data_IF_769694155500
#
_entry.id   IF_769694155500
#
_cell.length_a   1.000
_cell.length_b   1.000
_cell.length_c   1.000
_cell.angle_alpha   90.00
_cell.angle_beta   90.00
_cell.angle_gamma   90.00
#
_symmetry.space_group_name_H-M   'P 1'
#
loop_
_entity.id
_entity.type
_entity.pdbx_description
1 polymer ?
#
# COMPACT_ATOMS: atom_id res chain seq x y z
N UNK A 1 0.13 -19.66 -2.50
CA UNK A 1 1.07 -19.94 -1.35
C UNK A 1 0.66 -21.00 -0.81
N UNK A 2 -0.33 -20.63 -0.11
CA UNK A 2 -1.02 -21.42 0.98
C UNK A 2 -0.57 -23.29 0.39
N UNK A 3 -1.48 -23.52 -0.80
CA UNK A 3 -1.54 -25.09 -1.31
C UNK A 3 0.03 -25.62 -1.23
N UNK A 4 0.69 -24.80 -1.66
CA UNK A 4 2.42 -24.97 -1.96
C UNK A 4 2.83 -24.78 -1.02
N UNK A 5 2.69 -24.54 0.27
CA UNK A 5 3.51 -25.09 1.44
C UNK A 5 2.58 -26.13 2.31
N UNK A 6 1.42 -26.36 2.15
CA UNK A 6 0.80 -27.82 2.25
C UNK A 6 1.17 -28.94 1.33
N UNK A 7 1.39 -28.73 0.43
CA UNK A 7 2.09 -29.89 -0.92
C UNK A 7 3.37 -30.05 -0.52
N UNK A 8 4.23 -29.16 0.06
CA UNK A 8 5.60 -29.37 0.66
C UNK A 8 6.51 -28.76 -0.55
N UNK A 9 6.11 -28.48 -1.72
CA UNK A 9 6.76 -27.69 -2.62
C UNK A 9 7.32 -26.05 -2.32
N UNK A 10 6.84 -25.70 -1.00
CA UNK A 10 7.59 -24.76 -0.49
C UNK A 10 7.81 -24.93 0.80
N UNK A 11 9.00 -24.63 1.54
CA UNK A 11 9.54 -24.81 3.33
C UNK A 11 8.94 -24.30 3.70
N UNK A 12 9.19 -22.91 3.70
CA UNK A 12 8.92 -21.82 4.11
C UNK A 12 8.32 -20.25 3.28
N UNK A 13 7.50 -19.89 4.21
CA UNK A 13 7.02 -17.97 3.46
C UNK A 13 7.20 -17.26 4.66
N UNK A 14 8.39 -16.22 4.84
CA UNK A 14 8.52 -14.78 5.32
C UNK A 14 7.62 -13.71 4.81
N UNK A 15 6.93 -13.24 5.25
CA UNK A 15 5.75 -11.92 4.59
C UNK A 15 5.61 -10.29 5.45
N UNK A 16 5.87 -9.46 5.21
CA UNK A 16 5.55 -8.73 5.63
C UNK A 16 4.22 -7.77 5.51
N UNK A 17 3.83 -8.33 4.61
CA UNK A 17 2.49 -7.85 3.94
C UNK A 17 1.36 -9.20 3.68
N UNK A 18 0.12 -8.75 3.74
CA UNK A 18 -0.98 -9.38 3.79
C UNK A 18 -1.84 -8.74 2.78
N UNK A 19 -3.16 -9.56 2.66
CA UNK A 19 -4.30 -8.59 1.47
C UNK A 19 -5.08 -7.90 2.06
N UNK A 20 -5.63 -8.05 3.55
CA UNK A 20 -5.85 -7.31 4.53
C UNK A 20 -5.19 -7.04 5.78
N UNK A 21 -5.32 -5.50 6.49
CA UNK A 21 -4.26 -5.08 7.02
C UNK A 21 -4.78 -4.40 8.40
N UNK A 22 -5.09 -4.63 9.48
CA UNK A 22 -4.31 -6.21 10.13
C UNK A 22 -5.40 -7.59 9.63
N UNK A 23 -4.52 -8.85 9.67
CA UNK A 23 -5.03 -9.76 9.92
C UNK A 23 -6.26 -10.04 11.09
N UNK A 24 -7.35 -10.28 10.70
CA UNK A 24 -8.36 -10.50 11.68
C UNK A 24 -7.83 -11.79 12.22
N UNK A 25 -8.40 -12.06 13.93
CA UNK A 25 -7.96 -12.75 14.51
C UNK A 25 -8.53 -14.22 14.53
N UNK A 26 -7.72 -15.43 14.13
CA UNK A 26 -7.68 -16.34 13.97
C UNK A 26 -7.70 -17.19 12.63
N UNK A 27 -7.09 -15.78 11.49
CA UNK A 27 -6.57 -15.85 10.10
C UNK A 27 -5.95 -17.07 10.07
N UNK A 28 -5.77 -17.78 8.75
CA UNK A 28 -4.94 -18.97 8.46
C UNK A 28 -3.45 -19.29 8.67
N UNK A 29 -3.02 -18.02 8.52
CA UNK A 29 -2.09 -17.35 8.00
C UNK A 29 -1.02 -17.11 9.67
N UNK A 30 -2.11 -17.06 10.71
CA UNK A 30 -1.49 -17.34 12.19
C UNK A 30 -1.09 -18.10 12.80
N UNK A 31 -1.63 -19.67 12.20
CA UNK A 31 -1.73 -21.07 12.97
C UNK A 31 -0.28 -21.92 11.92
N UNK A 32 0.18 -21.45 11.38
CA UNK A 32 1.01 -22.27 10.41
C UNK A 32 2.39 -22.01 10.67
N UNK A 33 3.15 -23.44 11.30
CA UNK A 33 4.69 -23.10 11.48
C UNK A 33 5.37 -23.02 10.32
N UNK A 34 5.09 -22.99 9.43
CA UNK A 34 6.08 -22.68 8.00
C UNK A 34 6.06 -21.53 7.43
N UNK A 35 5.14 -20.51 8.42
CA UNK A 35 4.98 -19.36 7.88
C UNK A 35 5.34 -18.07 9.31
N UNK A 36 6.12 -17.28 8.46
CA UNK A 36 6.98 -16.69 9.61
C UNK A 36 6.14 -15.17 9.00
N UNK A 37 5.03 -14.24 9.87
CA UNK A 37 4.52 -12.98 9.64
C UNK A 37 5.55 -12.14 10.74
N UNK A 38 5.83 -10.89 9.71
CA UNK A 38 5.93 -9.95 10.15
C UNK A 38 4.96 -8.58 10.19
N UNK A 39 4.91 -7.65 10.75
CA UNK A 39 4.27 -6.88 10.51
C UNK A 39 4.57 -6.04 9.41
N UNK A 40 3.79 -5.24 8.69
CA UNK A 40 4.05 -4.23 7.28
C UNK A 40 4.64 -3.18 7.88
N UNK A 41 5.99 -3.27 8.18
CA UNK A 41 7.00 -2.35 8.57
C UNK A 41 8.29 -2.61 7.95
N UNK A 42 8.75 -3.45 6.65
CA UNK A 42 9.69 -3.63 5.63
C UNK A 42 10.17 -2.60 5.37
N UNK A 43 9.14 -1.57 4.91
CA UNK A 43 9.58 -0.43 3.83
C UNK A 43 9.72 0.54 4.86
N UNK A 44 9.08 0.90 6.07
CA UNK A 44 9.00 2.01 6.78
C UNK A 44 10.39 2.06 7.92
N UNK A 45 11.27 1.07 7.21
CA UNK A 45 12.51 1.11 7.93
C UNK A 45 13.30 2.48 8.45
N UNK A 46 14.14 2.96 9.48
CA UNK A 46 14.58 4.19 9.76
C UNK A 46 15.43 4.79 8.36
N UNK A 47 16.47 4.20 8.10
CA UNK A 47 16.96 4.41 6.92
C UNK A 47 15.98 5.05 6.05
N UNK A 48 15.06 4.75 5.82
CA UNK A 48 14.48 5.12 4.21
C UNK A 48 13.32 6.18 4.52
N UNK A 49 12.88 5.93 5.84
CA UNK A 49 11.54 7.23 6.04
C UNK A 49 12.02 8.76 5.71
N UNK A 50 13.18 9.08 5.69
CA UNK A 50 13.30 10.49 5.06
C UNK A 50 13.05 10.81 3.81
N UNK A 51 12.90 9.58 3.22
CA UNK A 51 13.06 9.84 1.58
C UNK A 51 11.46 9.86 1.05
N UNK A 52 10.78 9.06 1.90
CA UNK A 52 9.39 8.72 1.78
C UNK A 52 9.09 9.77 2.18
N UNK A 53 9.37 10.35 3.39
CA UNK A 53 8.82 11.90 3.74
C UNK A 53 9.12 13.01 2.37
N UNK A 54 10.13 13.10 2.37
CA UNK A 54 10.48 14.14 1.40
C UNK A 54 10.07 13.87 0.27
N UNK A 55 9.77 12.74 -0.30
CA UNK A 55 8.45 12.83 -1.77
C UNK A 55 7.29 13.29 -1.53
N UNK A 56 6.69 12.74 -0.02
CA UNK A 56 5.55 12.79 0.26
C UNK A 56 5.87 14.78 0.17
N UNK A 57 6.28 15.33 0.70
CA UNK A 57 6.35 16.90 0.91
C UNK A 57 6.45 17.67 -0.46
N UNK A 58 7.24 17.07 -1.50
CA UNK A 58 7.42 17.44 -2.72
C UNK A 58 6.19 17.27 -3.64
N UNK A 59 5.48 15.98 -3.38
CA UNK A 59 4.07 16.19 -3.99
C UNK A 59 3.29 16.88 -4.02
N UNK A 60 3.29 16.83 -2.30
CA UNK A 60 1.96 17.72 -1.80
C UNK A 60 2.39 19.45 -2.12
N UNK A 61 3.47 19.57 -2.31
CA UNK A 61 4.07 21.01 -2.72
C UNK A 61 3.13 21.40 -4.26
N UNK A 62 3.78 20.31 -4.82
CA UNK A 62 3.32 20.23 -6.56
C UNK A 62 1.78 20.44 -6.67
N UNK A 63 1.07 19.49 -5.56
CA UNK A 63 -0.10 19.79 -5.42
C UNK A 63 -1.10 21.03 -5.20
N UNK A 64 -0.42 21.80 -4.13
CA UNK A 64 -1.01 22.84 -3.64
C UNK A 64 -0.73 23.83 -4.84
N UNK A 65 0.28 23.98 -5.48
CA UNK A 65 0.30 24.94 -6.72
C UNK A 65 -0.49 24.57 -7.80
N UNK A 66 -0.90 23.59 -7.49
CA UNK A 66 -2.22 22.90 -9.04
C UNK A 66 -1.16 22.29 -10.56
N UNK A 67 0.12 21.91 -9.58
CA UNK A 67 1.15 21.47 -10.63
C UNK A 67 0.68 19.68 -10.87
N UNK A 68 1.49 18.62 -11.50
CA UNK A 68 1.68 17.25 -11.02
C UNK A 68 2.77 16.79 -10.27
N UNK A 69 2.30 16.26 -9.64
CA UNK A 69 3.46 15.42 -8.67
C UNK A 69 4.75 14.97 -9.20
N UNK A 70 5.92 15.09 -8.59
CA UNK A 70 6.83 14.65 -9.80
C UNK A 70 7.17 12.94 -9.53
N UNK A 71 6.17 12.34 -8.33
CA UNK A 71 6.65 10.92 -8.36
C UNK A 71 5.61 10.40 -7.73
N UNK A 72 4.30 10.62 -8.07
CA UNK A 72 2.97 9.71 -8.15
C UNK A 72 2.70 9.03 -9.03
N UNK A 73 3.31 7.32 -9.78
CA UNK A 73 2.43 6.95 -10.35
C UNK A 73 1.00 6.84 -10.00
N UNK A 74 -0.16 7.39 -10.02
CA UNK A 74 -1.50 7.00 -10.36
C UNK A 74 -1.33 6.31 -11.39
N UNK A 75 -1.87 4.74 -11.59
CA UNK A 75 -2.40 3.85 -12.63
C UNK A 75 -3.75 4.00 -12.75
N UNK A 76 -3.92 4.62 -14.51
CA UNK A 76 -5.16 4.81 -15.38
C UNK A 76 -6.01 3.97 -14.71
N UNK A 77 -6.71 4.61 -14.27
CA UNK A 77 -8.24 3.44 -13.74
C UNK A 77 -8.04 3.44 -12.03
N UNK A 78 -7.32 3.28 -11.63
CA UNK A 78 -7.12 3.57 -9.81
C UNK A 78 -8.29 4.73 -9.15
N UNK A 79 -8.65 5.51 -10.17
CA UNK A 79 -9.41 6.24 -9.46
C UNK A 79 -11.28 6.27 -9.86
N UNK A 80 -11.40 5.28 -10.81
CA UNK A 80 -12.49 4.89 -11.45
C UNK A 80 -13.39 3.81 -10.44
N UNK A 81 -14.53 4.29 -9.62
CA UNK A 81 -15.12 3.68 -9.01
C UNK A 81 -14.65 3.14 -7.78
N UNK A 82 -13.65 3.74 -7.52
CA UNK A 82 -13.36 3.73 -5.68
C UNK A 82 -14.02 4.94 -5.15
N UNK A 83 -15.27 4.05 -4.21
CA UNK A 83 -16.19 4.71 -3.02
C UNK A 83 -15.25 4.99 -1.83
N UNK A 84 -13.47 4.62 -1.86
CA UNK A 84 -12.81 5.21 -0.67
C UNK A 84 -12.62 7.09 -1.07
N UNK A 85 -13.14 7.12 -2.09
CA UNK A 85 -13.20 8.74 -2.44
C UNK A 85 -14.22 9.63 -2.36
N UNK A 86 -14.88 8.89 -1.98
CA UNK A 86 -16.55 10.25 -1.37
C UNK A 86 -16.23 10.48 -0.06
N UNK A 87 -15.35 9.95 0.45
CA UNK A 87 -15.21 10.72 1.93
C UNK A 87 -14.37 12.07 1.84
N UNK A 88 -13.87 12.33 0.48
CA UNK A 88 -12.81 13.41 -0.31
C UNK A 88 -13.32 14.80 -1.00
N UNK A 89 -13.08 15.90 -0.18
CA UNK A 89 -13.65 17.33 -0.74
C UNK A 89 -14.00 17.52 -2.20
N UNK A 90 -14.98 17.59 -2.72
CA UNK A 90 -15.16 17.84 -4.06
C UNK A 90 -13.83 18.39 -4.98
N UNK A 91 -13.41 19.64 -4.43
CA UNK A 91 -11.83 19.82 -5.31
C UNK A 91 -11.19 19.06 -5.21
N UNK A 92 -10.28 18.15 -4.23
CA UNK A 92 -9.84 16.78 -4.43
C UNK A 92 -9.72 16.17 -5.19
N UNK A 93 -10.97 15.76 -5.61
CA UNK A 93 -11.79 14.76 -6.60
C UNK A 93 -11.30 15.36 -8.23
N UNK A 94 -11.54 16.61 -8.16
CA UNK A 94 -11.41 17.20 -9.57
C UNK A 94 -9.66 17.49 -10.15
N UNK A 95 -9.09 17.40 -8.57
CA UNK A 95 -7.57 17.51 -8.88
C UNK A 95 -7.48 16.28 -9.29
N UNK A 96 -7.04 15.29 -8.58
CA UNK A 96 -7.19 13.85 -9.12
C UNK A 96 -7.49 13.06 -10.50
N UNK A 97 -9.00 13.82 -10.93
CA UNK A 97 -9.68 13.33 -12.05
C UNK A 97 -8.51 14.30 -13.65
N UNK A 98 -8.16 15.54 -12.92
CA UNK A 98 -7.93 16.33 -13.88
C UNK A 98 -6.11 16.04 -14.16
N UNK A 99 -5.81 14.59 -13.63
CA UNK A 99 -4.47 13.89 -13.35
C UNK A 99 -3.85 12.74 -14.52
N UNK A 100 -5.18 12.45 -14.87
CA UNK A 100 -5.75 10.96 -15.46
C UNK A 100 -5.99 11.12 -16.93
#
# INVERSE_FOLDING_TARGET
MIAALDHGALGFAPLDVTEVEPLTEGHILHSRAQMRQTLHISGNHMLVRHQLLQKAQEDLTCFLRGENPATSFIPRGAIEGSERLNHLSRPFRQAIRNQA
#
